data_IF_290633625627
#
_entry.id   IF_290633625627
#
_cell.length_a   1.000
_cell.length_b   1.000
_cell.length_c   1.000
_cell.angle_alpha   90.00
_cell.angle_beta   90.00
_cell.angle_gamma   90.00
#
_symmetry.space_group_name_H-M   'P 1'
#
loop_
_entity.id
_entity.type
_entity.pdbx_description
1 polymer ?
#
# COMPACT_ATOMS: atom_id res chain seq x y z
N UNK A 1 -3.65 -13.28 4.36
CA UNK A 1 -3.70 -11.78 4.30
C UNK A 1 -2.00 -11.70 3.62
N UNK A 2 -1.34 -12.39 4.12
CA UNK A 2 -0.01 -12.06 3.38
C UNK A 2 0.06 -12.36 1.77
N UNK A 3 -0.53 -13.27 1.32
CA UNK A 3 -0.21 -13.53 0.29
C UNK A 3 -0.63 -12.89 -0.55
N UNK A 4 -1.94 -11.90 -0.68
CA UNK A 4 -2.60 -10.71 -0.64
C UNK A 4 -1.79 -9.32 -0.66
N UNK A 5 -0.76 -9.15 0.04
CA UNK A 5 0.36 -8.30 0.55
C UNK A 5 1.49 -8.57 -0.50
N UNK A 6 1.64 -10.11 -0.90
CA UNK A 6 2.72 -9.97 -1.74
C UNK A 6 2.28 -9.88 -3.11
N UNK A 7 1.33 -10.12 -3.14
CA UNK A 7 0.88 -10.29 -4.81
C UNK A 7 0.73 -8.20 -4.72
N UNK A 8 -0.28 -7.56 -4.13
CA UNK A 8 0.19 -6.10 -4.59
C UNK A 8 1.49 -5.30 -4.54
N UNK A 9 2.26 -6.27 -4.09
CA UNK A 9 3.74 -5.57 -3.47
C UNK A 9 4.99 -5.57 -4.65
N UNK A 10 4.25 -7.00 -5.61
CA UNK A 10 5.27 -7.82 -6.73
C UNK A 10 4.30 -7.46 -8.16
N UNK A 11 3.16 -6.67 -7.86
CA UNK A 11 1.88 -6.36 -9.26
C UNK A 11 2.56 -5.33 -10.25
N UNK A 12 2.80 -6.28 -11.55
CA UNK A 12 3.63 -5.79 -12.84
C UNK A 12 2.17 -5.97 -13.95
N UNK A 13 2.51 -4.85 -14.77
CA UNK A 13 1.10 -5.46 -15.96
C UNK A 13 -0.23 -3.74 -15.93
N UNK A 14 -0.56 -3.74 -16.86
CA UNK A 14 -1.79 -2.71 -16.66
C UNK A 14 -2.76 -3.12 -15.80
N UNK A 15 -3.28 -2.25 -15.13
CA UNK A 15 -4.57 -1.53 -14.19
C UNK A 15 -5.77 -3.22 -14.58
N UNK A 16 -5.83 -2.73 -15.92
CA UNK A 16 -7.06 -3.54 -16.00
C UNK A 16 -7.02 -5.01 -16.45
N UNK A 17 -5.81 -5.33 -16.57
CA UNK A 17 -5.73 -6.97 -16.50
C UNK A 17 -5.23 -7.21 -14.99
N UNK A 18 -4.46 -6.50 -14.38
CA UNK A 18 -4.21 -6.64 -12.92
C UNK A 18 -4.39 -5.71 -11.83
N UNK A 19 -5.64 -5.62 -11.20
CA UNK A 19 -6.06 -4.14 -10.47
C UNK A 19 -4.95 -4.61 -9.18
N UNK A 20 -4.15 -5.25 -8.73
CA UNK A 20 -3.32 -5.09 -7.99
C UNK A 20 -2.10 -3.92 -8.14
N UNK A 21 -1.75 -3.77 -9.47
CA UNK A 21 -1.32 -2.42 -9.58
C UNK A 21 -1.68 -1.41 -9.00
N UNK A 22 -2.59 -1.09 -8.86
CA UNK A 22 -3.97 0.11 -8.14
C UNK A 22 -2.81 0.56 -7.13
N UNK A 23 -2.75 -0.27 -5.93
CA UNK A 23 -1.23 0.14 -5.56
C UNK A 23 -0.15 1.07 -5.23
N UNK A 24 0.37 0.85 -6.26
CA UNK A 24 1.46 1.94 -7.10
C UNK A 24 1.05 2.69 -7.13
N UNK A 25 -0.12 3.42 -8.11
CA UNK A 25 -0.64 3.98 -8.92
C UNK A 25 -0.88 5.30 -8.08
N UNK A 26 -1.28 4.47 -6.75
CA UNK A 26 -2.13 5.89 -5.92
C UNK A 26 -1.37 7.21 -5.48
N UNK A 27 0.02 6.38 -5.17
CA UNK A 27 0.87 7.86 -5.19
C UNK A 27 1.61 8.32 -6.44
N UNK A 28 1.29 8.34 -7.59
CA UNK A 28 1.29 8.60 -8.90
C UNK A 28 3.11 8.72 -9.02
N UNK A 29 3.81 8.05 -9.12
CA UNK A 29 4.78 7.49 -8.99
C UNK A 29 5.98 8.35 -8.09
N UNK A 30 5.47 8.92 -6.76
CA UNK A 30 6.07 9.40 -5.64
C UNK A 30 6.50 8.04 -4.54
N UNK A 31 8.11 7.93 -5.15
CA UNK A 31 8.55 6.27 -4.84
C UNK A 31 8.96 6.57 -2.71
N UNK A 32 9.36 7.23 -2.59
CA UNK A 32 9.40 7.78 -1.23
C UNK A 32 8.38 7.88 -0.02
N UNK A 33 7.38 8.21 -0.89
CA UNK A 33 5.74 8.19 -0.49
C UNK A 33 4.97 6.97 -0.20
N UNK A 34 5.31 6.39 -1.55
CA UNK A 34 4.76 4.83 -1.52
C UNK A 34 5.62 3.94 -0.66
N UNK A 35 6.71 4.08 -0.25
CA UNK A 35 7.34 3.75 0.49
C UNK A 35 7.33 3.65 2.37
N UNK A 36 7.20 4.76 2.20
CA UNK A 36 6.39 5.36 3.90
C UNK A 36 5.22 4.59 4.04
N UNK A 37 4.40 4.93 2.78
CA UNK A 37 2.96 4.33 3.02
C UNK A 37 3.09 2.52 3.11
N UNK A 38 3.84 2.22 2.86
CA UNK A 38 3.88 0.22 2.69
C UNK A 38 4.21 0.10 4.29
N UNK A 39 5.25 0.69 4.83
CA UNK A 39 5.83 0.69 6.02
C UNK A 39 4.24 0.56 7.24
N UNK A 40 4.04 2.24 7.30
CA UNK A 40 2.73 2.16 8.10
C UNK A 40 1.89 1.35 7.75
N UNK A 41 1.39 1.52 6.83
CA UNK A 41 0.17 0.25 6.27
C UNK A 41 -0.03 -1.63 6.82
N UNK A 42 1.96 -1.86 6.68
CA UNK A 42 1.74 -3.12 6.29
C UNK A 42 3.04 -3.57 7.69
N UNK A 43 4.18 -2.96 8.06
CA UNK A 43 4.83 -2.93 9.11
C UNK A 43 4.01 -2.56 10.77
N UNK A 44 3.17 -1.19 10.67
CA UNK A 44 2.80 -0.30 11.39
C UNK A 44 3.93 0.76 11.71
N UNK A 45 4.88 0.93 11.20
CA UNK A 45 5.79 1.59 11.33
C UNK A 45 6.09 3.31 10.36
N UNK A 46 6.88 4.17 11.46
CA UNK A 46 5.97 5.38 10.75
C UNK A 46 7.42 6.14 10.35
N UNK A 47 7.93 5.59 9.25
CA UNK A 47 9.71 6.01 9.03
C UNK A 47 9.29 7.13 7.96
N UNK A 48 8.63 8.19 7.53
CA UNK A 48 8.64 9.19 6.93
C UNK A 48 9.18 10.43 7.17
N UNK A 49 9.55 10.47 8.86
CA UNK A 49 10.95 11.67 9.29
C UNK A 49 11.87 10.95 8.05
N UNK A 50 12.93 9.61 8.32
CA UNK A 50 14.13 9.31 7.96
C UNK A 50 13.97 9.58 6.39
N UNK A 51 12.98 10.16 5.63
CA UNK A 51 13.38 10.50 4.37
C UNK A 51 14.09 11.88 4.07
N UNK A 52 14.00 12.57 4.92
CA UNK A 52 15.07 13.76 5.03
C UNK A 52 16.24 13.85 6.14
N UNK A 53 16.07 12.66 7.16
CA UNK A 53 16.86 13.45 8.43
C UNK A 53 16.63 12.18 8.86
N UNK A 54 17.52 11.55 10.09
CA UNK A 54 17.55 10.57 10.72
C UNK A 54 16.01 10.99 11.67
N UNK A 55 15.79 9.68 11.84
CA UNK A 55 14.21 9.67 12.99
C UNK A 55 14.47 10.74 14.12
N UNK A 56 14.20 11.66 14.65
CA UNK A 56 14.30 12.08 15.64
C UNK A 56 13.87 11.69 17.68
N UNK A 57 13.03 11.03 17.41
CA UNK A 57 12.80 9.49 18.13
C UNK A 57 12.82 7.96 18.18
N UNK A 58 13.24 7.39 16.71
CA UNK A 58 13.23 6.34 16.73
C UNK A 58 15.00 5.74 16.17
N UNK A 59 15.19 4.68 16.00
CA UNK A 59 16.91 4.31 15.72
C UNK A 59 16.77 3.96 13.89
N UNK A 60 15.50 4.85 13.12
CA UNK A 60 15.86 4.93 11.85
C UNK A 60 16.38 6.40 11.50
N UNK A 61 17.92 5.35 11.08
CA UNK A 61 18.70 6.58 9.51
C UNK A 61 17.86 6.99 8.33
N UNK A 62 18.17 7.86 7.95
CA UNK A 62 18.22 8.41 6.86
C UNK A 62 18.82 7.40 5.72
N UNK A 63 20.18 6.41 6.24
CA UNK A 63 20.14 5.73 5.43
C UNK A 63 19.64 4.69 4.79
N UNK A 64 19.12 3.47 6.32
CA UNK A 64 18.48 2.97 6.61
C UNK A 64 16.49 3.48 5.85
N UNK A 65 16.58 4.20 5.99
CA UNK A 65 15.30 4.52 4.68
C UNK A 65 15.36 4.86 2.83
N UNK A 66 16.57 5.36 2.70
CA UNK A 66 17.36 4.75 0.98
C UNK A 66 17.57 3.45 0.75
N UNK A 67 17.77 2.52 1.82
CA UNK A 67 18.06 1.01 1.56
C UNK A 67 17.02 0.19 1.43
N UNK A 68 15.87 0.88 2.05
CA UNK A 68 14.49 0.36 2.08
C UNK A 68 13.58 0.51 0.76
N UNK A 69 14.03 2.17 0.49
CA UNK A 69 13.58 2.30 -0.70
C UNK A 69 14.04 1.77 -2.06
N UNK A 70 15.38 1.55 -1.59
CA UNK A 70 16.29 0.77 -3.12
C UNK A 70 15.72 -0.31 -3.73
N UNK A 71 14.37 -1.36 -2.68
CA UNK A 71 13.72 -1.78 -3.46
C UNK A 71 12.96 -1.75 -3.89
N UNK A 72 12.56 -0.80 -4.00
CA UNK A 72 11.35 0.45 -5.54
C UNK A 72 12.12 1.14 -5.95
N UNK A 73 13.41 0.79 -6.17
CA UNK A 73 13.33 1.89 -7.62
C UNK A 73 13.45 1.52 -8.62
N UNK A 74 13.36 0.11 -8.84
CA UNK A 74 13.21 0.03 -10.50
C UNK A 74 11.44 -0.11 -10.82
N UNK A 75 10.69 0.41 -9.83
CA UNK A 75 9.27 1.16 -9.93
C UNK A 75 9.00 1.99 -10.98
N UNK A 76 8.57 1.64 -12.42
CA UNK A 76 8.33 2.72 -13.19
C UNK A 76 6.78 2.62 -13.24
N UNK A 77 5.53 3.39 -13.45
CA UNK A 77 4.26 3.77 -13.72
C UNK A 77 4.20 4.94 -14.80
N UNK A 78 4.89 5.46 -15.67
CA UNK A 78 4.41 5.71 -16.72
C UNK A 78 4.79 5.51 -18.30
N UNK A 79 4.28 4.47 -18.07
CA UNK A 79 4.39 3.43 -19.30
C UNK A 79 5.53 3.28 -20.15
N UNK A 80 5.32 2.57 -20.95
CA UNK A 80 6.87 2.80 -21.49
C UNK A 80 7.20 3.75 -22.78
N UNK A 81 8.38 3.32 -23.64
CA UNK A 81 8.65 4.04 -24.03
C UNK A 81 7.96 4.28 -25.69
N UNK A 82 7.60 3.23 -26.16
CA UNK A 82 6.12 3.09 -27.32
C UNK A 82 5.41 3.82 -27.07
N UNK A 83 4.52 3.71 -26.18
CA UNK A 83 3.35 4.80 -25.50
C UNK A 83 3.52 6.27 -25.66
N UNK A 84 4.72 6.83 -24.92
CA UNK A 84 5.32 7.89 -25.25
C UNK A 84 5.68 8.62 -26.63
N UNK A 85 6.19 7.85 -27.47
CA UNK A 85 6.37 7.97 -28.55
C UNK A 85 5.08 8.38 -29.52
N UNK A 86 4.07 7.62 -29.27
CA UNK A 86 2.75 7.40 -29.83
C UNK A 86 2.23 8.68 -29.34
N UNK A 87 1.87 8.72 -28.14
CA UNK A 87 1.58 9.86 -27.44
C UNK A 87 1.74 11.47 -28.23
N UNK A 88 3.84 11.72 -28.27
CA UNK A 88 3.82 12.75 -28.86
C UNK A 88 3.60 12.75 -30.47
N UNK A 89 3.36 11.69 -31.19
CA UNK A 89 3.14 11.84 -32.36
C UNK A 89 1.63 12.26 -32.38
N UNK A 90 0.34 11.30 -31.31
CA UNK A 90 -0.94 12.22 -31.77
C UNK A 90 -1.08 13.76 -30.96
N UNK A 91 0.00 13.95 -30.28
CA UNK A 91 0.18 15.34 -29.25
C UNK A 91 0.67 16.27 -30.71
N UNK A 92 1.51 16.19 -31.52
CA UNK A 92 1.63 17.18 -32.61
C UNK A 92 0.70 17.27 -33.42
N UNK A 93 -0.02 15.94 -34.30
CA UNK A 93 -1.08 16.02 -35.01
C UNK A 93 -2.50 16.92 -34.20
N UNK A 94 -2.63 16.75 -33.29
CA UNK A 94 -3.69 17.48 -32.57
C UNK A 94 -3.20 19.34 -32.45
N UNK A 95 -1.81 19.84 -32.37
CA UNK A 95 -1.41 20.73 -32.54
C UNK A 95 -1.73 21.34 -33.81
N UNK A 96 -1.51 20.47 -35.09
CA UNK A 96 -1.45 21.31 -36.22
C UNK A 96 -2.99 21.46 -36.51
N UNK A 97 -4.22 20.31 -35.92
CA UNK A 97 -5.55 20.84 -36.06
C UNK A 97 -6.26 22.19 -35.38
N UNK A 98 -5.40 21.90 -33.99
CA UNK A 98 -5.83 23.53 -33.38
C UNK A 98 -4.99 24.19 -34.06
N UNK A 99 -4.10 24.73 -34.44
CA UNK A 99 -3.81 25.71 -35.70
C UNK A 99 -4.16 26.11 -36.64
N UNK A 100 -4.91 24.66 -37.48
CA UNK A 100 -5.61 25.10 -38.64
C UNK A 100 -7.05 25.75 -38.42
N UNK A 101 -7.40 25.74 -36.69
CA UNK A 101 -8.79 26.08 -36.90
C UNK A 101 -9.76 24.68 -36.98
N UNK A 102 -9.05 23.76 -37.77
CA UNK A 102 -10.22 22.65 -38.06
C UNK A 102 -10.97 21.90 -36.99
N UNK A 103 -10.21 21.76 -35.98
CA UNK A 103 -10.79 21.47 -34.13
C UNK A 103 -9.98 21.90 -33.55
N UNK A 104 -10.95 22.97 -32.56
CA UNK A 104 -10.13 23.41 -31.38
C UNK A 104 -10.58 23.09 -29.92
N UNK A 105 -9.30 23.16 -29.59
CA UNK A 105 -8.99 21.79 -27.95
C UNK A 105 -8.84 20.49 -28.20
N UNK A 106 -7.87 20.43 -29.50
CA UNK A 106 -7.66 18.77 -29.92
C UNK A 106 -6.06 18.30 -28.75
N UNK A 107 -5.50 19.26 -28.75
CA UNK A 107 -4.25 19.03 -27.59
C UNK A 107 -4.28 19.07 -26.42
N UNK A 108 -5.61 19.95 -26.03
CA UNK A 108 -5.97 19.81 -24.33
C UNK A 108 -7.02 18.09 -24.30
N UNK A 109 -7.57 17.36 -24.97
CA UNK A 109 -8.14 16.51 -25.49
C UNK A 109 -7.37 15.23 -25.28
N UNK A 110 -6.41 15.38 -25.46
CA UNK A 110 -5.45 14.88 -25.87
C UNK A 110 -4.29 14.24 -24.83
N UNK A 111 -3.68 15.45 -24.40
CA UNK A 111 -3.55 15.42 -22.91
C UNK A 111 -3.98 15.19 -21.81
N UNK A 112 -5.56 15.51 -21.70
CA UNK A 112 -5.95 14.83 -20.72
C UNK A 112 -5.89 13.12 -20.69
N UNK A 113 -6.49 12.95 -22.04
CA UNK A 113 -6.62 11.53 -22.62
C UNK A 113 -5.16 10.85 -21.83
N UNK A 114 -4.68 11.27 -22.41
CA UNK A 114 -2.75 10.84 -22.19
C UNK A 114 -3.07 10.29 -20.20
N UNK A 115 -3.19 11.46 -19.88
CA UNK A 115 -2.77 11.86 -18.39
C UNK A 115 -4.19 11.04 -17.59
N UNK A 116 -5.27 10.88 -18.08
CA UNK A 116 -6.46 9.73 -17.56
C UNK A 116 -6.24 8.55 -17.88
N UNK A 117 -6.08 7.85 -18.89
CA UNK A 117 -6.09 6.58 -19.70
C UNK A 117 -4.90 6.27 -19.73
N UNK A 118 -3.53 6.28 -19.88
CA UNK A 118 -2.62 6.16 -20.32
C UNK A 118 -1.09 6.37 -19.59
N UNK A 119 -1.25 7.61 -18.77
CA UNK A 119 -0.17 7.70 -17.47
C UNK A 119 -0.96 7.15 -16.14
N UNK A 120 -0.06 6.67 -15.25
CA UNK A 120 -0.13 5.88 -14.44
C UNK A 120 -1.40 4.68 -14.18
N UNK A 121 -1.17 4.13 -15.68
CA UNK A 121 -2.06 2.60 -15.74
C UNK A 121 -1.89 1.58 -15.82
N UNK A 122 -0.38 1.46 -15.58
CA UNK A 122 0.88 0.56 -15.91
C UNK A 122 1.84 0.72 -15.05
N UNK A 123 2.30 -0.49 -14.10
CA UNK A 123 3.19 -0.57 -13.38
C UNK A 123 4.67 -1.79 -14.37
N UNK A 124 6.27 -1.28 -14.17
CA UNK A 124 6.87 -2.05 -14.55
C UNK A 124 8.16 -1.69 -14.33
N UNK A 125 8.80 -2.81 -13.95
CA UNK A 125 10.34 -2.80 -13.52
C UNK A 125 11.36 -1.70 -14.26
N UNK A 126 11.81 -1.03 -14.52
CA UNK A 126 13.35 -0.81 -15.31
C UNK A 126 14.50 -0.50 -14.09
N UNK A 127 15.38 -1.03 -15.11
CA UNK A 127 16.73 -0.65 -14.71
C UNK A 127 17.40 0.55 -14.35
N UNK A 128 16.48 0.70 -12.82
CA UNK A 128 16.90 2.08 -12.44
C UNK A 128 17.97 2.19 -11.06
N UNK A 129 18.70 2.83 -10.53
CA UNK A 129 19.49 2.60 -9.38
C UNK A 129 18.90 4.16 -8.56
N UNK A 130 18.97 3.58 -7.32
CA UNK A 130 18.41 5.19 -6.23
C UNK A 130 19.91 5.51 -5.87
N UNK A 131 20.05 7.04 -5.79
CA UNK A 131 20.58 7.51 -5.54
C UNK A 131 20.61 8.85 -4.12
N UNK A 132 21.04 8.92 -2.99
CA UNK A 132 20.88 9.70 -2.24
C UNK A 132 20.54 11.00 -2.53
N UNK A 133 20.39 11.69 -1.83
CA UNK A 133 19.58 13.32 -2.38
C UNK A 133 21.03 13.86 -2.51
N UNK A 134 20.90 15.57 -2.72
CA UNK A 134 21.98 15.70 -3.45
C UNK A 134 22.31 17.00 -1.98
N UNK A 135 21.48 16.85 -0.82
CA UNK A 135 21.82 17.46 0.28
C UNK A 135 22.01 16.38 1.63
N UNK A 136 22.26 15.25 1.22
CA UNK A 136 22.75 14.07 1.98
C UNK A 136 23.84 14.64 2.92
N UNK A 137 23.67 14.55 4.64
CA UNK A 137 24.77 15.41 5.74
C UNK A 137 25.45 14.45 6.37
N UNK A 138 25.13 13.28 5.88
CA UNK A 138 25.57 12.10 7.21
C UNK A 138 27.19 11.85 6.73
N UNK A 139 28.09 11.06 7.58
CA UNK A 139 29.23 11.10 6.78
C UNK A 139 29.61 9.38 6.83
N UNK A 140 28.28 8.55 6.37
CA UNK A 140 28.07 7.79 5.91
C UNK A 140 28.70 7.13 4.77
N UNK A 141 28.09 8.04 3.58
CA UNK A 141 28.33 8.21 1.93
C UNK A 141 28.50 9.54 1.84
N UNK A 142 28.52 9.64 0.49
CA UNK A 142 28.54 11.01 -0.46
C UNK A 142 26.95 11.17 -0.71
N UNK A 143 26.54 12.46 -1.05
CA UNK A 143 25.64 13.20 -1.78
C UNK A 143 25.22 12.82 -3.49
N UNK A 144 24.41 11.88 -3.52
CA UNK A 144 24.40 11.27 -4.83
C UNK A 144 25.18 9.74 -5.18
N UNK A 145 25.43 9.12 -3.90
CA UNK A 145 26.12 7.69 -4.33
C UNK A 145 24.45 6.90 -3.91
N UNK A 146 25.19 5.60 -4.60
CA UNK A 146 23.94 4.73 -5.57
C UNK A 146 23.80 3.90 -4.29
N UNK A 147 22.51 3.87 -3.80
CA UNK A 147 22.16 3.32 -2.35
C UNK A 147 21.75 2.05 -2.72
N UNK A 148 22.77 0.90 -2.06
CA UNK A 148 21.87 -0.78 -2.39
C UNK A 148 20.76 -1.20 -1.36
N UNK A 149 19.76 -2.08 -2.11
CA UNK A 149 18.77 -2.61 -1.71
C UNK A 149 19.48 -3.35 0.02
N UNK A 150 19.09 -2.92 1.17
CA UNK A 150 19.22 -3.91 2.29
C UNK A 150 18.17 -3.34 3.25
N UNK A 151 17.60 -5.02 3.70
CA UNK A 151 16.67 -4.47 4.93
C UNK A 151 17.83 -3.76 6.70
N UNK A 152 16.66 -3.27 7.17
CA UNK A 152 16.83 -2.38 8.68
C UNK A 152 16.90 -3.05 9.43
N UNK A 153 15.54 -3.59 9.36
CA UNK A 153 14.88 -4.50 10.84
C UNK A 153 14.59 -6.16 10.69
N UNK A 154 15.25 -6.59 11.50
CA UNK A 154 14.43 -8.33 11.57
C UNK A 154 15.73 -8.69 10.60
N UNK A 155 15.24 -10.00 9.58
CA UNK A 155 16.41 -10.90 9.07
C UNK A 155 16.80 -10.26 8.44
N UNK A 156 18.06 -9.64 8.01
CA UNK A 156 18.82 -8.62 6.69
C UNK A 156 18.73 -9.43 5.52
N UNK A 157 18.01 -9.21 4.91
CA UNK A 157 17.88 -9.09 3.29
C UNK A 157 18.51 -8.60 2.62
N UNK A 158 19.43 -8.61 1.98
CA UNK A 158 20.58 -7.65 0.82
C UNK A 158 20.01 -8.07 -0.54
N UNK A 159 20.69 -7.26 -1.44
CA UNK A 159 20.32 -7.17 -2.99
C UNK A 159 20.55 -8.83 -3.17
N UNK A 160 19.80 -9.38 -3.77
CA UNK A 160 20.33 -11.06 -4.17
C UNK A 160 20.30 -10.98 -5.52
N UNK A 161 21.45 -11.70 -6.27
CA UNK A 161 21.41 -12.02 -7.55
C UNK A 161 20.67 -12.29 -8.23
N UNK A 162 20.34 -11.69 -9.31
CA UNK A 162 19.77 -11.51 -10.80
C UNK A 162 18.46 -12.62 -11.10
N UNK A 163 18.00 -13.49 -10.25
CA UNK A 163 16.84 -14.38 -10.69
C UNK A 163 15.60 -13.78 -9.87
N UNK A 164 15.98 -13.08 -8.77
CA UNK A 164 14.75 -12.75 -8.06
C UNK A 164 14.68 -11.33 -7.81
N UNK A 165 13.28 -10.40 -8.29
CA UNK A 165 12.70 -9.21 -8.35
C UNK A 165 13.42 -8.35 -6.84
N UNK A 166 13.72 -6.67 -6.86
CA UNK A 166 14.05 -6.02 -5.46
C UNK A 166 12.76 -6.38 -5.06
N UNK A 167 11.42 -5.88 -5.56
CA UNK A 167 10.09 -5.66 -4.68
C UNK A 167 9.57 -7.57 -4.57
N UNK A 168 10.16 -8.02 -5.04
CA UNK A 168 9.52 -9.86 -4.79
C UNK A 168 10.55 -10.33 -3.50
N UNK A 169 11.94 -9.76 -2.98
CA UNK A 169 12.54 -10.01 -2.55
C UNK A 169 11.65 -9.48 -0.89
N UNK A 170 11.87 -7.81 -0.79
CA UNK A 170 11.04 -7.09 -0.09
C UNK A 170 9.55 -7.74 0.77
N UNK A 171 8.94 -8.02 -0.68
CA UNK A 171 7.76 -9.07 -0.51
C UNK A 171 7.72 -9.89 0.47
N UNK A 172 8.54 -11.20 0.17
CA UNK A 172 9.34 -12.11 0.81
C UNK A 172 9.56 -11.71 2.27
N UNK A 173 10.26 -10.78 2.62
CA UNK A 173 10.50 -9.95 3.88
C UNK A 173 9.79 -9.82 4.61
N UNK A 174 8.99 -8.94 4.34
CA UNK A 174 8.02 -8.08 4.93
C UNK A 174 6.97 -9.17 5.05
N UNK A 175 5.92 -10.11 4.28
CA UNK A 175 5.03 -10.75 4.60
C UNK A 175 5.47 -11.90 5.17
N UNK A 176 6.95 -12.04 6.30
CA UNK A 176 7.36 -13.39 6.71
C UNK A 176 6.82 -13.61 8.00
N UNK A 177 6.51 -14.70 8.92
CA UNK A 177 6.56 -15.01 9.57
C UNK A 177 7.50 -14.68 10.57
N UNK A 178 8.36 -14.63 10.43
CA UNK A 178 9.95 -13.82 11.41
C UNK A 178 9.96 -12.35 11.33
N UNK A 179 9.38 -11.90 10.46
CA UNK A 179 8.90 -10.19 10.45
C UNK A 179 8.68 -9.67 11.92
N UNK A 180 9.24 -9.00 12.22
CA UNK A 180 9.14 -8.17 13.91
C UNK A 180 7.69 -7.77 14.07
N UNK A 181 7.10 -7.58 13.11
CA UNK A 181 5.66 -6.39 13.15
C UNK A 181 4.64 -6.68 12.65
N UNK A 182 4.95 -7.33 11.19
CA UNK A 182 3.67 -7.86 9.95
C UNK A 182 2.80 -8.31 10.69
N UNK A 183 3.18 -9.40 11.77
CA UNK A 183 1.53 -9.50 12.49
C UNK A 183 1.12 -9.34 13.31
N UNK A 184 1.80 -8.87 14.19
CA UNK A 184 1.46 -7.97 15.57
C UNK A 184 0.97 -6.30 14.68
N UNK A 185 0.56 -5.63 12.99
CA UNK A 185 0.34 -4.98 12.94
C UNK A 185 -1.18 -5.51 12.35
N UNK A 186 -1.31 -6.45 11.66
CA UNK A 186 -2.72 -6.58 11.12
C UNK A 186 -3.64 -7.50 12.27
N UNK A 187 -3.16 -8.01 13.44
CA UNK A 187 -3.91 -8.43 14.86
C UNK A 187 -4.16 -6.88 15.65
N UNK A 188 -3.08 -5.67 15.80
CA UNK A 188 -3.89 -4.81 16.44
C UNK A 188 -4.81 -4.28 16.08
N UNK A 189 -4.54 -4.01 14.32
CA UNK A 189 -5.75 -3.34 13.44
C UNK A 189 -6.99 -3.95 13.53
N UNK A 190 -7.21 -5.59 13.39
CA UNK A 190 -8.28 -6.53 13.79
C UNK A 190 -8.81 -6.60 14.63
N UNK A 191 -7.83 -6.24 15.98
CA UNK A 191 -8.31 -5.99 17.53
C UNK A 191 -9.30 -4.45 17.44
N UNK A 192 -8.73 -3.41 17.01
CA UNK A 192 -8.95 -2.03 17.50
C UNK A 192 -10.42 -1.42 16.53
N UNK A 193 -10.43 -2.47 15.20
CA UNK A 193 -11.82 -2.75 14.55
C UNK A 193 -12.51 -3.36 15.40
N UNK A 194 -12.58 -4.67 15.98
CA UNK A 194 -13.79 -5.49 16.98
C UNK A 194 -13.99 -5.05 17.83
N UNK A 195 -13.44 -4.59 18.89
CA UNK A 195 -13.43 -3.97 20.20
C UNK A 195 -13.34 -2.29 20.29
N UNK A 196 -12.77 -1.32 19.53
CA UNK A 196 -13.19 0.02 19.40
C UNK A 196 -11.66 0.50 20.14
N UNK A 197 -11.02 0.07 20.37
CA UNK A 197 -9.25 0.63 20.99
C UNK A 197 -8.26 -0.73 20.68
N UNK A 198 -6.97 -0.13 20.28
CA UNK A 198 -5.90 -1.08 20.14
C UNK A 198 -5.22 -1.80 21.47
N UNK A 199 -4.32 -2.61 20.96
CA UNK A 199 -3.84 -3.22 22.12
C UNK A 199 -2.42 -2.77 22.56
N UNK A 200 -1.89 -1.89 21.67
CA UNK A 200 -0.91 -1.25 21.15
C UNK A 200 -1.36 0.47 20.74
N UNK A 201 -1.22 1.35 21.92
CA UNK A 201 -1.83 2.80 21.34
C UNK A 201 -1.55 3.21 19.89
N UNK A 202 -0.10 3.26 19.58
CA UNK A 202 0.55 3.77 18.74
C UNK A 202 0.64 2.41 17.59
N UNK A 203 -0.38 2.57 16.16
CA UNK A 203 -0.29 1.75 15.24
C UNK A 203 0.77 2.27 14.44
N UNK A 204 0.98 3.04 14.19
CA UNK A 204 1.96 3.41 13.52
C UNK A 204 3.67 3.78 14.06
N UNK A 205 3.53 3.77 15.58
CA UNK A 205 5.05 3.41 16.11
C UNK A 205 5.34 1.90 16.65
N UNK A 206 4.66 0.99 15.87
CA UNK A 206 4.81 0.12 16.64
C UNK A 206 6.96 -0.44 16.06
N UNK A 207 7.57 0.73 16.39
CA UNK A 207 9.15 0.54 16.47
C UNK A 207 9.03 -0.96 17.43
N UNK A 208 10.56 -1.73 16.86
CA UNK A 208 10.53 -3.10 17.65
C UNK A 208 10.61 -3.93 18.36
N UNK A 209 9.75 -4.56 18.18
CA UNK A 209 9.05 -5.63 19.33
C UNK A 209 9.85 -5.59 20.61
N UNK A 210 11.18 -5.19 21.20
CA UNK A 210 12.11 -5.25 22.12
C UNK A 210 11.08 -3.77 23.03
N UNK A 211 10.38 -3.39 22.27
CA UNK A 211 9.78 -1.92 23.19
C UNK A 211 8.28 -2.59 23.96
N UNK A 212 7.78 -3.69 23.11
CA UNK A 212 6.63 -4.06 23.56
C UNK A 212 6.51 -4.58 24.82
N UNK A 213 7.56 -5.49 24.94
CA UNK A 213 7.55 -6.39 26.41
C UNK A 213 7.63 -5.80 27.71
N UNK A 214 7.06 -4.56 28.14
CA UNK A 214 6.92 -4.01 29.11
C UNK A 214 5.65 -3.11 28.86
N UNK A 215 4.50 -3.56 27.76
CA UNK A 215 3.22 -3.22 27.81
C UNK A 215 2.05 -4.33 28.50
N UNK A 216 1.23 -3.19 28.88
CA UNK A 216 -0.16 -4.11 29.92
C UNK A 216 -0.69 -5.57 28.90
N UNK A 217 -0.67 -4.81 27.21
CA UNK A 217 -1.36 -5.97 26.59
C UNK A 217 -0.06 -6.93 26.14
N UNK A 218 1.07 -6.96 26.27
CA UNK A 218 2.04 -7.92 25.51
C UNK A 218 1.67 -8.93 25.55
N UNK A 219 1.42 -9.77 26.62
CA UNK A 219 0.86 -11.38 26.59
C UNK A 219 0.02 -11.86 25.66
N UNK A 220 -1.02 -10.75 25.93
CA UNK A 220 -2.61 -10.85 24.54
C UNK A 220 -1.42 -10.82 23.28
N UNK A 221 -0.98 -9.99 22.91
CA UNK A 221 -0.86 -9.26 21.52
C UNK A 221 0.01 -10.68 21.01
N UNK A 222 1.14 -10.92 21.62
CA UNK A 222 2.24 -12.24 21.47
C UNK A 222 0.94 -13.26 21.14
N UNK A 223 0.15 -13.76 22.27
CA UNK A 223 -0.87 -14.67 21.84
C UNK A 223 -1.52 -14.78 20.59
N UNK A 224 -1.76 -13.76 20.20
CA UNK A 224 -2.76 -13.55 19.33
C UNK A 224 -2.11 -12.91 17.88
N UNK A 225 -0.85 -12.89 17.64
CA UNK A 225 0.51 -13.19 17.06
C UNK A 225 0.69 -14.79 16.34
N UNK A 226 0.81 -15.39 17.57
CA UNK A 226 0.74 -17.07 17.65
C UNK A 226 -0.56 -17.43 16.64
N UNK A 227 -1.68 -17.19 17.12
CA UNK A 227 -3.37 -17.43 16.70
C UNK A 227 -2.90 -17.09 15.08
N UNK A 228 -2.73 -15.73 14.77
CA UNK A 228 -2.68 -15.40 13.71
C UNK A 228 -1.97 -16.12 12.43
N UNK A 229 -1.09 -16.59 13.00
CA UNK A 229 0.42 -17.34 12.23
C UNK A 229 -0.22 -18.88 12.10
N UNK A 230 -1.26 -19.19 13.82
CA UNK A 230 -2.13 -20.94 13.47
C UNK A 230 -2.75 -20.74 11.93
N UNK A 231 -3.48 -19.66 12.03
CA UNK A 231 -4.40 -19.71 10.90
C UNK A 231 -4.25 -19.46 9.65
N UNK A 232 -3.27 -19.08 9.29
CA UNK A 232 -2.30 -18.83 7.81
C UNK A 232 -2.39 -17.27 7.46
N UNK A 233 -3.11 -16.63 8.12
CA UNK A 233 -3.26 -15.09 7.93
C UNK A 233 -4.55 -15.30 7.41
N UNK A 234 -5.34 -16.00 7.59
CA UNK A 234 -7.27 -15.82 7.13
C UNK A 234 -7.83 -15.29 8.08
N UNK A 235 -8.20 -13.51 7.76
CA UNK A 235 -8.44 -12.64 8.58
C UNK A 235 -9.95 -13.30 9.16
N UNK A 236 -10.89 -14.05 8.33
CA UNK A 236 -12.33 -14.15 8.59
C UNK A 236 -11.73 -15.36 9.21
N UNK A 237 -11.35 -16.40 9.91
CA UNK A 237 -10.90 -17.35 10.53
C UNK A 237 -10.46 -16.56 12.23
N UNK A 238 -9.43 -16.12 11.72
CA UNK A 238 -8.72 -14.61 12.59
C UNK A 238 -10.03 -13.89 13.50
N UNK A 239 -10.99 -13.39 12.52
CA UNK A 239 -11.91 -12.82 13.10
C UNK A 239 -13.26 -13.52 13.69
N UNK A 240 -13.72 -14.81 13.22
CA UNK A 240 -13.91 -15.44 13.58
C UNK A 240 -14.17 -16.34 15.39
N UNK A 241 -12.63 -16.14 15.56
CA UNK A 241 -11.93 -16.49 16.95
C UNK A 241 -12.40 -15.17 18.01
N UNK A 242 -11.98 -13.98 17.51
CA UNK A 242 -12.27 -12.75 18.00
C UNK A 242 -13.78 -12.50 18.60
N UNK A 243 -14.46 -12.82 17.54
CA UNK A 243 -16.37 -12.79 17.91
C UNK A 243 -16.48 -14.01 18.78
N UNK A 244 -16.29 -15.09 18.53
CA UNK A 244 -16.40 -15.79 19.95
C UNK A 244 -16.33 -15.97 21.19
N UNK A 245 -15.23 -14.82 22.06
CA UNK A 245 -14.29 -14.74 22.48
C UNK A 245 -15.77 -14.53 24.20
N UNK A 246 -15.39 -14.90 25.21
CA UNK A 246 -16.51 -14.12 26.05
C UNK A 246 -16.25 -12.12 26.53
N UNK A 247 -15.05 -12.25 25.69
CA UNK A 247 -14.71 -10.50 25.92
C UNK A 247 -15.77 -10.15 24.84
N UNK A 248 -15.95 -10.69 23.47
CA UNK A 248 -16.36 -9.56 22.74
C UNK A 248 -18.02 -10.14 22.64
N UNK A 249 -18.30 -10.75 23.54
CA UNK A 249 -19.72 -11.27 23.89
C UNK A 249 -19.94 -10.46 25.31
N UNK A 250 -19.28 -10.16 25.94
CA UNK A 250 -19.83 -9.43 26.88
C UNK A 250 -20.88 -8.31 26.67
N UNK A 251 -21.36 -7.74 27.39
CA UNK A 251 -22.15 -6.42 27.59
C UNK A 251 -21.28 -5.61 27.87
N UNK A 252 -21.87 -4.69 26.79
CA UNK A 252 -21.11 -3.18 26.70
C UNK A 252 -21.54 -2.38 28.04
N UNK A 253 -20.64 -1.89 29.04
CA UNK A 253 -20.66 -1.22 30.05
C UNK A 253 -19.63 0.09 29.69
N UNK A 254 -20.08 1.25 29.19
CA UNK A 254 -19.93 2.53 29.34
C UNK A 254 -19.02 3.01 30.43
N UNK A 255 -18.99 2.46 31.70
CA UNK A 255 -17.92 2.77 32.91
C UNK A 255 -16.82 2.03 32.62
N UNK A 256 -16.34 1.23 31.81
CA UNK A 256 -15.58 -0.11 32.29
C UNK A 256 -14.82 -0.17 31.17
N UNK A 257 -13.64 0.60 30.80
CA UNK A 257 -12.72 0.29 29.46
C UNK A 257 -12.64 -0.91 29.30
N UNK A 258 -12.17 -2.16 30.11
CA UNK A 258 -11.46 -3.38 29.75
C UNK A 258 -12.10 -4.64 30.08
N UNK A 259 -13.08 -4.16 30.23
CA UNK A 259 -14.67 -5.45 30.19
C UNK A 259 -15.17 -6.29 28.94
N UNK A 260 -15.61 -5.50 27.84
CA UNK A 260 -16.02 -5.92 26.76
C UNK A 260 -15.61 -4.64 25.60
N UNK A 261 -16.65 -4.62 23.97
CA UNK A 261 -16.53 -4.22 23.04
C UNK A 261 -16.66 -2.38 24.00
N UNK A 262 -15.49 -1.30 23.37
CA UNK A 262 -16.35 -0.35 23.34
C UNK A 262 -17.81 0.38 22.57
N UNK A 263 -18.61 1.20 22.86
CA UNK A 263 -19.77 1.53 21.66
C UNK A 263 -19.02 2.41 21.09
N UNK A 264 -19.17 2.35 19.92
CA UNK A 264 -18.85 3.08 18.49
C UNK A 264 -20.10 3.32 17.55
N UNK A 265 -19.86 4.39 16.76
CA UNK A 265 -20.54 4.78 15.98
C UNK A 265 -20.43 3.88 14.56
N UNK A 266 -21.29 3.48 13.91
CA UNK A 266 -21.16 2.76 12.20
C UNK A 266 -20.47 3.97 11.75
N UNK A 267 -19.41 3.11 10.76
CA UNK A 267 -18.48 4.09 9.70
C UNK A 267 -20.14 4.00 8.52
N UNK A 268 -19.85 5.02 7.59
CA UNK A 268 -20.17 5.10 6.75
C UNK A 268 -20.75 3.94 5.81
N UNK A 269 -19.20 2.91 5.35
CA UNK A 269 -19.68 2.00 4.59
C UNK A 269 -20.81 0.97 5.50
N UNK A 270 -20.14 0.72 7.04
CA UNK A 270 -20.97 -0.18 7.58
C UNK A 270 -22.50 0.06 7.56
N UNK A 271 -22.80 1.56 7.60
CA UNK A 271 -24.25 1.98 7.13
C UNK A 271 -25.11 1.67 6.28
N UNK A 272 -23.90 1.89 5.13
CA UNK A 272 -24.57 1.24 3.65
C UNK A 272 -24.97 0.27 3.46
N UNK A 273 -23.81 -0.91 3.84
CA UNK A 273 -24.14 -2.16 3.68
C UNK A 273 -25.32 -2.47 4.56
N UNK A 274 -25.40 -2.38 6.06
CA UNK A 274 -26.28 -2.45 6.32
C UNK A 274 -27.94 -1.71 5.60
N UNK A 275 -27.90 -0.92 5.13
CA UNK A 275 -29.21 -0.36 4.48
C UNK A 275 -29.63 -1.78 3.17
N UNK A 276 -28.31 -1.46 2.56
CA UNK A 276 -28.54 -2.22 1.65
C UNK A 276 -29.07 -4.08 1.77
N UNK A 277 -28.09 -4.40 3.20
CA UNK A 277 -28.95 -5.94 3.44
C UNK A 277 -30.09 -5.84 3.87
N UNK A 278 -30.55 -4.68 4.54
CA UNK A 278 -32.09 -4.73 4.59
C UNK A 278 -32.77 -4.71 3.66
N UNK A 279 -32.53 -4.20 2.44
CA UNK A 279 -33.46 -3.49 0.80
C UNK A 279 -33.21 -5.08 0.13
N UNK A 280 -31.99 -5.48 0.61
CA UNK A 280 -31.53 -6.86 -0.64
C UNK A 280 -31.51 -8.15 -0.45
N UNK A 281 -30.99 -7.81 0.99
CA UNK A 281 -31.34 -9.31 2.20
C UNK A 281 -29.92 -9.75 1.64
N UNK A 282 -29.49 -9.54 0.50
CA UNK A 282 -27.61 -9.98 0.26
C UNK A 282 -27.10 -8.97 -0.25
N UNK A 283 -25.73 -8.61 0.73
CA UNK A 283 -25.37 -7.56 -0.16
C UNK A 283 -24.27 -7.87 -1.08
N UNK A 284 -23.98 -8.92 -0.93
CA UNK A 284 -22.31 -10.04 -1.45
C UNK A 284 -23.63 -10.56 -3.06
N UNK A 285 -25.01 -10.32 -3.19
CA UNK A 285 -25.45 -10.09 -4.50
C UNK A 285 -25.31 -9.21 -5.69
N UNK A 286 -24.65 -7.66 -4.61
CA UNK A 286 -24.83 -6.89 -5.38
C UNK A 286 -23.46 -6.36 -5.99
N UNK A 287 -23.00 -6.76 -7.15
CA UNK A 287 -21.84 -6.88 -7.49
C UNK A 287 -21.91 -5.41 -8.12
N UNK A 288 -21.18 -4.75 -7.98
CA UNK A 288 -21.40 -2.88 -8.71
C UNK A 288 -21.20 -3.47 -10.37
N UNK A 289 -21.83 -2.97 -11.28
CA UNK A 289 -21.84 -3.39 -13.01
C UNK A 289 -20.55 -3.59 -13.33
N UNK A 290 -20.15 -4.51 -13.95
CA UNK A 290 -18.52 -4.56 -14.23
C UNK A 290 -18.64 -3.28 -15.10
N UNK A 291 -17.34 -2.27 -14.26
CA UNK A 291 -17.07 -0.98 -14.75
C UNK A 291 -16.20 -1.01 -15.84
N UNK A 292 -15.28 -1.88 -16.17
CA UNK A 292 -14.54 -1.91 -16.86
C UNK A 292 -15.27 -2.33 -18.16
N UNK A 293 -16.58 -2.67 -18.57
CA UNK A 293 -17.18 -2.54 -20.17
C UNK A 293 -17.47 -0.99 -20.55
N UNK A 294 -18.07 -0.65 -18.98
CA UNK A 294 -18.20 0.92 -19.01
C UNK A 294 -16.54 2.06 -19.48
N UNK A 295 -16.08 2.04 -18.58
CA UNK A 295 -14.86 2.51 -19.61
C UNK A 295 -14.17 1.76 -21.10
N UNK A 296 -14.63 0.71 -21.38
CA UNK A 296 -14.14 0.24 -22.66
C UNK A 296 -15.21 0.85 -23.83
N UNK A 297 -16.35 0.90 -23.33
CA UNK A 297 -17.56 2.04 -23.97
C UNK A 297 -17.63 3.39 -24.01
N UNK A 298 -16.85 3.87 -23.10
CA UNK A 298 -16.43 5.06 -22.90
C UNK A 298 -15.33 5.72 -24.20
N UNK A 299 -14.23 4.14 -24.07
CA UNK A 299 -12.76 4.71 -24.70
C UNK A 299 -13.39 4.80 -25.94
N UNK A 300 -14.26 3.09 -26.83
CA UNK A 300 -14.13 3.14 -27.96
C UNK A 300 -15.38 4.18 -28.29
N UNK A 301 -16.48 4.38 -27.68
CA UNK A 301 -17.00 5.65 -28.31
C UNK A 301 -16.54 7.04 -27.77
N UNK A 302 -15.12 7.70 -27.45
CA UNK A 302 -14.23 8.23 -27.97
C UNK A 302 -13.85 7.95 -29.01
N UNK A 303 -13.27 7.18 -29.68
CA UNK A 303 -12.54 6.76 -30.61
C UNK A 303 -13.44 6.90 -32.16
N UNK A 304 -15.11 6.78 -31.88
CA UNK A 304 -15.62 6.54 -32.89
C UNK A 304 -16.12 7.85 -32.83
N UNK A 305 -15.83 9.20 -31.84
CA UNK A 305 -15.90 10.54 -32.48
C UNK A 305 -15.18 11.55 -32.99
N UNK A 306 -13.84 10.77 -33.23
CA UNK A 306 -13.01 11.31 -34.09
C UNK A 306 -12.82 10.68 -35.68
#
# INVERSE_FOLDING_TARGET
YDEFIKKILTAKGNIWENPEVGYFLRDEGMLLDNVSNTFQAFAGMNISCAQCHDHPFDDWTQMDYYNMTAFFTQLNTRGDKEDRKEFQRLRKEAEELDKSGKQKGSTNRIGQFYRHGYQHTIVQDQDKKLKLPDDYKYRDAEPGEVVKAETAVGDRVKEKRKREGLRDSFANWLANDTHPTFAANIVNRLWDRSFGFPLIDNLNEVALFDEIKDGRNTRLIEYLVKVMKEVDYDLKKFNNILYNTKFYQAKIDPDNEFKGPVLRRMTSAQLWDSIVTLYQGDPDKWQPKDRKQDYIDLFTGLQSMS
#
